data_IF_488688304500
#
_entry.id   IF_488688304500
#
_cell.length_a   1.000
_cell.length_b   1.000
_cell.length_c   1.000
_cell.angle_alpha   90.00
_cell.angle_beta   90.00
_cell.angle_gamma   90.00
#
_symmetry.space_group_name_H-M   'P 1'
#
loop_
_entity.id
_entity.type
_entity.pdbx_description
1 polymer ?
#
# COMPACT_ATOMS: atom_id res chain seq x y z
N UNK A 1 -6.48 4.95 14.64
CA UNK A 1 -6.31 4.23 13.17
C UNK A 1 -6.80 5.08 11.88
N UNK A 2 -5.55 4.92 11.59
CA UNK A 2 -5.77 5.93 10.23
C UNK A 2 -6.32 5.12 9.19
N UNK A 3 -7.62 5.16 8.65
CA UNK A 3 -8.39 4.57 7.80
C UNK A 3 -8.34 5.48 6.69
N UNK A 4 -6.93 5.91 6.39
CA UNK A 4 -6.67 6.54 4.68
C UNK A 4 -6.71 5.98 3.19
N UNK A 5 -7.53 6.10 2.31
CA UNK A 5 -6.74 5.66 1.19
C UNK A 5 -5.55 6.12 0.89
N UNK A 6 -4.73 5.30 0.23
CA UNK A 6 -3.71 5.73 -0.29
C UNK A 6 -3.71 5.99 -1.59
N UNK A 7 -2.67 7.15 -2.03
CA UNK A 7 -3.19 7.98 -3.05
C UNK A 7 -1.86 7.90 -4.06
N UNK A 8 -1.91 7.59 -5.00
CA UNK A 8 -0.51 7.96 -5.94
C UNK A 8 -1.12 8.83 -7.32
N UNK A 9 -0.76 9.44 -7.98
CA UNK A 9 -0.89 10.13 -9.42
C UNK A 9 0.50 9.81 -10.30
N UNK A 10 0.43 9.59 -11.24
CA UNK A 10 1.48 10.08 -12.45
C UNK A 10 2.00 11.09 -12.51
N UNK A 11 3.25 11.63 -12.90
CA UNK A 11 4.11 12.59 -13.02
C UNK A 11 3.02 13.80 -13.74
N UNK A 12 2.76 13.00 -15.19
CA UNK A 12 1.94 13.62 -16.17
C UNK A 12 0.66 13.43 -15.73
N UNK A 13 0.14 13.77 -14.75
CA UNK A 13 -1.60 13.73 -14.50
C UNK A 13 -2.48 13.03 -15.24
N UNK A 14 -2.40 12.34 -16.22
CA UNK A 14 -3.17 11.16 -16.78
C UNK A 14 -3.83 9.76 -16.03
N UNK A 15 -3.07 9.50 -14.24
CA UNK A 15 -3.33 8.28 -14.57
C UNK A 15 -3.10 8.48 -12.68
N UNK A 16 -4.42 7.83 -11.93
CA UNK A 16 -4.31 7.48 -10.88
C UNK A 16 -4.28 6.09 -10.09
N UNK A 17 -3.64 6.16 -8.88
CA UNK A 17 -3.87 4.70 -8.27
C UNK A 17 -4.29 4.55 -6.86
N UNK A 18 -5.11 4.10 -5.84
CA UNK A 18 -5.91 4.12 -4.93
C UNK A 18 -5.53 2.91 -4.58
N UNK A 19 -4.64 2.55 -2.83
CA UNK A 19 -4.85 1.47 -2.41
C UNK A 19 -6.01 1.77 -1.43
N UNK A 20 -6.41 0.83 -0.64
CA UNK A 20 -6.99 0.39 0.86
C UNK A 20 -7.65 -0.88 1.24
N UNK A 21 -6.59 -1.15 2.27
CA UNK A 21 -6.79 -2.79 2.77
C UNK A 21 -5.39 -3.40 1.86
N UNK A 22 -6.73 -4.31 1.33
CA UNK A 22 -5.96 -5.70 0.07
C UNK A 22 -6.67 -4.75 -0.79
N UNK A 23 -7.35 -3.92 -1.46
CA UNK A 23 -7.65 -3.37 -2.47
C UNK A 23 -6.61 -2.41 -3.23
N UNK A 24 -6.37 -2.62 -4.58
CA UNK A 24 -5.82 -2.20 -5.58
C UNK A 24 -6.83 -1.30 -6.49
N UNK A 25 -6.89 -0.15 -7.04
CA UNK A 25 -7.57 0.40 -7.94
C UNK A 25 -6.90 1.39 -8.90
N UNK A 26 -6.49 1.16 -10.02
CA UNK A 26 -5.88 1.64 -11.33
C UNK A 26 -6.53 2.67 -12.13
N UNK A 27 -6.56 3.85 -12.34
CA UNK A 27 -7.15 4.42 -13.43
C UNK A 27 -6.57 5.34 -14.19
N UNK A 28 -7.40 5.16 -15.40
CA UNK A 28 -7.02 6.91 -16.16
C UNK A 28 -7.84 7.98 -16.04
N UNK A 29 -6.93 9.07 -15.94
CA UNK A 29 -7.74 10.57 -16.26
C UNK A 29 -7.12 11.42 -17.91
N UNK A 30 -8.45 11.34 -18.18
CA UNK A 30 -8.73 11.81 -19.71
C UNK A 30 -8.22 13.82 -19.39
N UNK A 31 -8.45 13.89 -20.69
CA UNK A 31 -7.94 15.68 -20.68
C UNK A 31 -9.33 16.80 -19.65
N UNK A 32 -10.51 16.11 -19.82
CA UNK A 32 -11.33 16.95 -19.33
C UNK A 32 -11.89 16.22 -17.87
N UNK A 33 -10.53 15.34 -17.23
CA UNK A 33 -10.89 14.99 -15.58
C UNK A 33 -11.70 13.89 -15.41
N UNK A 34 -12.44 13.20 -16.78
CA UNK A 34 -13.15 12.14 -16.06
C UNK A 34 -11.88 10.28 -16.32
N UNK A 35 -12.81 9.99 -14.84
CA UNK A 35 -11.63 8.72 -14.57
C UNK A 35 -12.53 7.74 -15.38
N UNK A 36 -11.59 6.78 -16.19
CA UNK A 36 -11.95 5.35 -16.14
C UNK A 36 -10.75 4.25 -15.99
N UNK A 37 -11.24 3.36 -14.94
CA UNK A 37 -10.97 2.31 -14.40
C UNK A 37 -10.22 1.88 -15.63
N UNK A 38 -8.39 1.28 -15.20
CA UNK A 38 -7.78 0.23 -16.25
C UNK A 38 -7.58 -0.87 -15.54
N UNK A 39 -7.87 -1.08 -13.92
CA UNK A 39 -6.85 -2.47 -13.50
C UNK A 39 -7.94 -2.25 -12.06
N UNK A 40 -8.11 -3.64 -11.67
CA UNK A 40 -8.08 -3.97 -10.14
C UNK A 40 -7.72 -4.86 -9.79
N UNK A 41 -6.92 -5.09 -8.49
CA UNK A 41 -6.50 -5.89 -7.87
C UNK A 41 -6.98 -6.00 -6.44
N UNK A 42 -6.90 -7.59 -6.13
CA UNK A 42 -7.68 -8.04 -4.66
C UNK A 42 -6.98 -9.01 -4.43
N UNK A 43 -6.30 -8.55 -2.85
CA UNK A 43 -5.90 -9.61 -2.22
C UNK A 43 -6.99 -10.17 -1.12
N UNK A 44 -7.25 -8.69 -0.33
CA UNK A 44 -8.28 -9.18 0.48
C UNK A 44 -9.79 -7.91 0.83
N UNK A 45 -10.90 -8.22 0.85
CA UNK A 45 -11.76 -7.56 1.43
C UNK A 45 -11.69 -6.78 2.27
N UNK A 46 -11.89 -5.70 2.93
CA UNK A 46 -12.22 -5.07 4.63
C UNK A 46 -13.01 -6.03 4.51
N UNK A 47 -13.10 -6.78 6.39
CA UNK A 47 -14.08 -6.93 7.18
C UNK A 47 -14.25 -6.37 8.49
N UNK A 48 -15.72 -6.39 8.28
CA UNK A 48 -16.19 -5.09 9.21
C UNK A 48 -16.61 -5.92 11.16
N UNK A 49 -16.77 -5.59 11.68
CA UNK A 49 -17.70 -5.85 12.97
C UNK A 49 -18.23 -5.09 13.35
N UNK A 50 -19.34 -5.30 13.63
CA UNK A 50 -20.49 -4.66 14.69
C UNK A 50 -20.31 -5.21 16.26
N UNK A 51 -19.42 -3.89 17.21
CA UNK A 51 -19.53 -4.27 18.25
C UNK A 51 -21.16 -4.53 18.95
N UNK A 52 -21.24 -5.61 19.85
CA UNK A 52 -22.47 -5.72 20.89
C UNK A 52 -22.84 -4.60 21.65
N UNK A 53 -21.71 -3.32 21.78
CA UNK A 53 -21.94 -2.05 22.39
C UNK A 53 -21.00 -1.07 21.80
N UNK A 54 -22.12 -0.11 21.47
CA UNK A 54 -21.06 1.29 20.50
C UNK A 54 -21.36 1.57 19.42
N UNK A 55 -21.62 2.82 18.51
CA UNK A 55 -21.44 2.87 17.63
C UNK A 55 -20.59 2.72 16.77
N UNK A 56 -19.62 2.02 17.15
CA UNK A 56 -18.28 2.07 16.36
C UNK A 56 -18.25 0.64 15.34
N UNK A 57 -18.43 0.45 13.83
CA UNK A 57 -17.91 0.09 12.90
C UNK A 57 -16.28 -0.46 13.12
N UNK A 58 -15.97 -1.31 13.61
CA UNK A 58 -14.18 -1.75 13.55
C UNK A 58 -14.05 -2.78 12.93
N UNK A 59 -12.65 -2.74 12.52
CA UNK A 59 -12.46 -3.86 11.69
C UNK A 59 -12.18 -5.38 12.77
N UNK A 60 -12.54 -6.39 12.11
CA UNK A 60 -12.05 -7.90 12.27
C UNK A 60 -10.83 -7.91 12.95
N UNK A 61 -10.18 -8.51 14.19
CA UNK A 61 -8.48 -8.75 14.61
C UNK A 61 -8.19 -9.35 13.60
N UNK A 62 -9.03 -10.53 13.07
CA UNK A 62 -8.80 -11.33 11.99
C UNK A 62 -8.25 -11.17 10.61
N UNK A 63 -8.85 -9.73 10.43
CA UNK A 63 -8.29 -9.11 9.46
C UNK A 63 -6.61 -8.98 9.12
N UNK A 64 -6.60 -9.26 8.16
CA UNK A 64 -5.15 -8.91 7.49
C UNK A 64 -5.41 -7.37 7.51
N UNK A 65 -4.41 -6.53 7.92
CA UNK A 65 -3.34 -5.26 7.39
C UNK A 65 -3.01 -5.17 6.66
N UNK A 66 -3.64 -4.72 5.46
CA UNK A 66 -3.25 -4.71 3.99
C UNK A 66 -2.10 -3.67 3.63
N UNK A 67 -2.37 -3.11 3.06
CA UNK A 67 -1.09 -1.28 2.36
C UNK A 67 -1.19 -0.82 3.58
N UNK A 68 -0.13 -0.16 3.75
CA UNK A 68 0.85 0.19 5.01
C UNK A 68 1.08 1.59 4.27
N UNK A 69 1.66 1.80 3.36
CA UNK A 69 2.57 3.11 2.29
C UNK A 69 2.60 2.84 1.15
N UNK A 70 2.68 3.63 0.62
CA UNK A 70 2.56 4.11 -1.31
C UNK A 70 3.68 4.99 -1.52
N UNK A 71 4.36 4.57 -2.61
CA UNK A 71 5.14 5.43 -3.04
C UNK A 71 5.16 5.39 -5.00
N UNK A 72 5.23 6.17 -5.91
CA UNK A 72 5.73 5.95 -7.11
C UNK A 72 6.72 7.01 -7.52
N UNK A 73 6.94 6.59 -8.82
CA UNK A 73 7.68 7.02 -10.22
C UNK A 73 7.58 7.23 -11.39
N UNK A 74 7.59 7.63 -12.26
CA UNK A 74 7.26 7.70 -14.02
C UNK A 74 6.87 6.24 -14.62
N UNK A 75 7.51 5.64 -13.60
CA UNK A 75 7.30 4.20 -14.87
C UNK A 75 6.65 3.25 -13.36
N UNK A 76 6.79 3.36 -12.27
CA UNK A 76 6.02 2.40 -11.20
C UNK A 76 5.56 2.73 -10.14
N UNK A 77 4.53 2.11 -9.78
CA UNK A 77 4.01 2.23 -8.04
C UNK A 77 4.40 1.49 -6.87
N UNK A 78 4.83 1.86 -6.21
CA UNK A 78 5.58 0.52 -5.10
C UNK A 78 5.06 0.88 -3.25
N UNK A 79 4.23 -0.23 -3.60
CA UNK A 79 3.02 -0.46 -2.35
C UNK A 79 3.71 -1.79 -0.99
N UNK A 80 3.56 -0.63 0.44
CA UNK A 80 4.23 -1.27 1.39
C UNK A 80 3.15 -2.46 1.72
N UNK A 81 3.04 -4.04 1.78
CA UNK A 81 2.18 -4.52 1.84
C UNK A 81 2.75 -5.21 3.14
N UNK A 82 1.60 -5.96 4.47
CA UNK A 82 1.51 -6.43 5.44
C UNK A 82 1.23 -8.12 5.20
N UNK A 83 0.40 -8.20 5.15
CA UNK A 83 -0.65 -9.63 4.74
C UNK A 83 -0.88 -10.06 5.90
N UNK A 84 -0.85 -9.31 7.66
CA UNK A 84 -0.57 -10.06 8.69
C UNK A 84 -1.95 -9.76 9.46
N UNK A 85 -2.35 -10.47 10.45
CA UNK A 85 -3.73 -10.06 10.99
C UNK A 85 -3.00 -9.24 12.52
N UNK A 86 -3.83 -8.38 13.18
CA UNK A 86 -3.90 -8.10 14.95
C UNK A 86 -3.81 -9.27 15.76
N UNK A 87 -4.40 -10.39 15.32
CA UNK A 87 -4.35 -11.12 15.98
C UNK A 87 -3.12 -12.25 15.89
N UNK A 88 -2.47 -12.21 14.77
CA UNK A 88 -1.65 -13.09 14.10
C UNK A 88 -0.03 -12.45 14.74
N UNK A 89 0.11 -11.12 14.76
CA UNK A 89 1.06 -10.19 15.24
C UNK A 89 0.87 -8.60 15.83
N UNK A 90 -0.06 -8.55 16.33
CA UNK A 90 -0.44 -7.19 17.11
C UNK A 90 -0.18 -6.30 16.73
N UNK A 91 0.42 -5.25 17.36
CA UNK A 91 1.25 -4.02 16.95
C UNK A 91 1.95 -4.57 15.81
N UNK A 92 3.00 -5.08 15.51
CA UNK A 92 3.73 -5.44 14.24
C UNK A 92 3.17 -6.14 12.97
N UNK A 93 1.74 -5.67 13.21
CA UNK A 93 1.00 -5.99 11.69
C UNK A 93 1.20 -4.70 11.63
N UNK A 94 1.15 -3.66 11.45
CA UNK A 94 1.42 -2.12 10.77
C UNK A 94 2.72 -1.77 10.46
N UNK A 95 3.21 -3.31 10.15
CA UNK A 95 4.63 -2.86 9.43
C UNK A 95 4.84 -3.99 8.91
N UNK A 96 6.15 -4.24 7.99
CA UNK A 96 6.27 -5.29 6.99
C UNK A 96 7.29 -5.26 6.30
N UNK A 97 8.01 -6.22 5.63
CA UNK A 97 9.27 -5.96 4.69
C UNK A 97 9.03 -6.47 3.42
N UNK A 98 7.87 -6.70 2.45
CA UNK A 98 7.19 -6.88 1.71
C UNK A 98 6.58 -5.95 0.61
N UNK A 99 7.50 -5.44 -0.17
CA UNK A 99 7.31 -4.31 -1.24
C UNK A 99 6.78 -5.01 -2.69
N UNK A 100 5.50 -4.42 -3.34
CA UNK A 100 4.96 -5.13 -4.11
C UNK A 100 5.13 -3.62 -5.20
N UNK A 101 5.55 -4.14 -6.41
CA UNK A 101 5.57 -2.81 -7.98
C UNK A 101 5.05 -3.61 -8.89
N UNK A 102 4.16 -2.72 -8.87
CA UNK A 102 2.92 -2.60 -10.55
C UNK A 102 3.79 -1.38 -11.21
N UNK A 103 3.06 -1.66 -12.43
CA UNK A 103 3.50 -0.45 -13.44
C UNK A 103 1.89 0.17 -13.27
N UNK A 104 1.90 1.35 -14.07
CA UNK A 104 0.85 2.30 -14.09
C UNK A 104 -0.73 1.48 -14.85
N UNK A 105 -0.47 0.37 -15.74
CA UNK A 105 -1.51 -0.27 -16.07
C UNK A 105 -1.91 -1.14 -15.24
N UNK A 106 -1.24 -0.96 -13.55
CA UNK A 106 -1.70 -2.27 -12.86
C UNK A 106 -1.41 -3.56 -13.06
N UNK A 107 -0.14 -3.83 -13.83
CA UNK A 107 0.20 -4.87 -13.96
C UNK A 107 1.12 -5.82 -13.06
N UNK A 108 1.19 -6.79 -12.14
CA UNK A 108 3.21 -6.65 -10.91
C UNK A 108 4.04 -7.22 -12.23
N UNK A 109 4.51 -6.24 -11.44
CA UNK A 109 6.14 -6.20 -12.08
C UNK A 109 7.20 -7.20 -11.03
N UNK A 110 7.21 -6.65 -9.71
CA UNK A 110 8.35 -7.27 -9.35
C UNK A 110 7.74 -7.42 -7.59
N UNK A 111 8.38 -8.33 -6.82
CA UNK A 111 7.96 -8.34 -5.32
C UNK A 111 9.19 -8.56 -4.54
N UNK A 112 9.58 -7.51 -3.93
CA UNK A 112 10.95 -7.11 -3.19
C UNK A 112 10.39 -7.60 -1.52
N UNK A 113 11.67 -8.87 -0.85
CA UNK A 113 11.05 -9.06 0.03
C UNK A 113 12.44 -8.05 1.00
N UNK A 114 12.22 -7.03 1.95
CA UNK A 114 13.49 -6.32 2.30
C UNK A 114 14.01 -7.37 3.89
N UNK A 115 15.25 -6.69 4.23
CA UNK A 115 15.77 -7.19 5.35
C UNK A 115 15.71 -7.28 6.78
N UNK A 116 14.96 -5.76 6.80
CA UNK A 116 13.77 -5.06 7.69
C UNK A 116 12.77 -4.76 7.94
N UNK A 117 11.98 -5.01 8.65
CA UNK A 117 10.62 -4.63 8.87
C UNK A 117 10.07 -3.32 9.01
N UNK A 118 9.04 -2.43 7.89
CA UNK A 118 9.43 -1.15 7.83
C UNK A 118 7.92 -0.41 7.98
N UNK A 119 8.02 0.80 8.04
CA UNK A 119 6.61 1.03 8.29
C UNK A 119 5.62 2.12 7.08
N UNK A 120 6.80 2.93 6.26
CA UNK A 120 6.53 3.65 5.00
C UNK A 120 7.65 3.72 4.47
N UNK A 121 7.56 3.61 3.22
CA UNK A 121 8.09 3.67 2.00
C UNK A 121 8.02 4.86 0.97
N UNK A 122 9.66 5.70 0.81
CA UNK A 122 9.73 6.29 -0.37
C UNK A 122 10.33 5.91 -1.75
N UNK A 123 10.47 6.22 -2.55
CA UNK A 123 11.07 5.61 -3.58
C UNK A 123 11.43 7.03 -4.46
N UNK A 124 12.70 6.94 -4.70
CA UNK A 124 13.72 8.41 -5.62
C UNK A 124 14.63 7.52 -6.30
N UNK A 125 14.81 8.12 -7.24
CA UNK A 125 15.96 8.06 -8.05
C UNK A 125 16.28 5.92 -7.81
N UNK A 126 15.52 5.77 -8.07
CA UNK A 126 15.87 4.18 -8.23
C UNK A 126 16.14 3.26 -6.36
N UNK A 127 16.12 4.64 -5.29
CA UNK A 127 16.35 4.11 -4.10
C UNK A 127 15.13 4.60 -3.06
N UNK A 128 15.07 3.00 -2.63
CA UNK A 128 14.06 3.20 -1.47
C UNK A 128 14.28 3.49 -0.48
N UNK A 129 13.97 4.32 0.48
CA UNK A 129 14.09 5.16 1.47
C UNK A 129 12.83 4.56 2.29
N UNK A 130 13.14 4.14 3.50
CA UNK A 130 12.22 3.04 5.02
C UNK A 130 12.21 3.51 6.24
N UNK A 131 11.26 4.15 6.52
CA UNK A 131 11.64 3.98 8.27
C UNK A 131 11.05 2.39 8.76
N UNK A 132 11.94 2.46 9.80
CA UNK A 132 11.86 1.26 10.32
C UNK A 132 10.51 0.80 11.60
N UNK A 133 10.36 0.13 11.86
CA UNK A 133 9.56 -0.58 13.06
C UNK A 133 9.21 0.61 14.30
N UNK A 134 10.48 0.98 14.53
CA UNK A 134 10.35 1.78 15.81
C UNK A 134 10.46 3.36 15.53
N UNK A 135 10.52 4.15 14.49
CA UNK A 135 10.69 5.16 13.85
C UNK A 135 11.84 5.47 13.84
N UNK A 136 12.82 4.84 14.66
CA UNK A 136 14.33 4.90 15.09
C UNK A 136 15.69 5.43 14.28
N UNK A 137 15.25 4.36 12.84
CA UNK A 137 16.08 3.83 11.70
C UNK A 137 15.76 4.45 10.61
N UNK A 138 15.96 5.11 9.59
CA UNK A 138 15.86 5.28 8.01
C UNK A 138 17.10 4.03 7.12
N UNK A 139 15.96 3.42 6.78
CA UNK A 139 16.84 2.54 5.60
C UNK A 139 16.86 2.93 4.24
N UNK A 140 17.80 1.96 3.48
CA UNK A 140 17.63 2.78 2.19
C UNK A 140 18.28 1.79 0.95
N UNK A 141 17.72 1.41 0.42
CA UNK A 141 17.62 0.34 -0.60
C UNK A 141 17.81 0.62 -2.38
N UNK A 142 18.83 0.09 -2.95
CA UNK A 142 18.82 0.20 -4.40
C UNK A 142 18.16 -0.92 -5.09
N UNK A 143 16.98 -0.50 -6.04
CA UNK A 143 16.13 -1.21 -6.61
C UNK A 143 16.78 -1.62 -8.02
N UNK A 144 16.40 -3.20 -8.10
CA UNK A 144 17.00 -3.25 -9.38
C UNK A 144 15.85 -4.34 -10.18
N UNK A 145 15.08 -3.19 -10.98
CA UNK A 145 13.71 -3.67 -12.10
C UNK A 145 14.46 -3.82 -13.36
#
# INVERSE_FOLDING_TARGET
>A
MYAGTLIGVHPDKNKFVAAYKGLIDFYNIDESYNLSPSAHRYYHFPQFAIPQKGPVIAHRKEEAVGFLSLSYDASYVYLLYSGSSLLDKESSAYTSNIVLVYNWEGIPVKRYALDHSVISIHIRNNMLWCIGENHKYLYKYVLSL
#
